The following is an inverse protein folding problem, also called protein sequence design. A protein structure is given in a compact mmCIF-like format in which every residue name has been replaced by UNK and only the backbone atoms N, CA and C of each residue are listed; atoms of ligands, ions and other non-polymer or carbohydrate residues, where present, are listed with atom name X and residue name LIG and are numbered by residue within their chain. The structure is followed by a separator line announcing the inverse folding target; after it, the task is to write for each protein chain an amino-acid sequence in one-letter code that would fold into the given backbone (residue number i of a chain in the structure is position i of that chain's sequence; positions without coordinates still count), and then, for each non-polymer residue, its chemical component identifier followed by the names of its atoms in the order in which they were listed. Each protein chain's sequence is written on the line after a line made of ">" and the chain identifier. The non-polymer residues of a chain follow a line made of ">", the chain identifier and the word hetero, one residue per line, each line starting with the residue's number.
data_IF_496172843081
#
_entry.id   IF_496172843081
#
_cell.length_a   1.000
_cell.length_b   1.000
_cell.length_c   1.000
_cell.angle_alpha   90.00
_cell.angle_beta   90.00
_cell.angle_gamma   90.00
#
_symmetry.space_group_name_H-M   'P 1'
#
loop_
_entity.id
_entity.type
_entity.pdbx_description
1 polymer ?
#
# COMPACT_ATOMS: atom_id res chain seq x y z
N UNK A 1 11.53 -45.92 -4.12
CA UNK A 1 12.22 -44.22 -4.73
C UNK A 1 12.69 -43.32 -3.00
N UNK A 2 13.74 -43.80 -2.87
CA UNK A 2 14.63 -42.69 -1.55
C UNK A 2 14.14 -41.04 -1.96
N UNK A 3 13.66 -40.57 -0.91
CA UNK A 3 13.15 -39.42 -1.00
C UNK A 3 14.55 -38.91 -0.02
N UNK A 4 15.57 -37.96 -0.96
CA UNK A 4 16.65 -37.49 0.09
C UNK A 4 16.58 -36.39 0.27
N UNK A 5 15.44 -35.29 0.46
CA UNK A 5 14.91 -34.18 1.07
C UNK A 5 14.33 -34.59 2.08
N UNK A 6 14.57 -34.44 2.95
CA UNK A 6 13.12 -34.21 4.48
C UNK A 6 12.22 -33.13 3.73
N UNK A 7 11.12 -33.49 3.59
CA UNK A 7 9.97 -32.66 3.53
C UNK A 7 10.08 -31.93 1.92
N UNK A 8 11.03 -32.41 1.03
CA UNK A 8 11.10 -31.80 -0.48
C UNK A 8 12.01 -30.33 0.05
N UNK A 9 12.69 -30.04 0.85
CA UNK A 9 13.22 -28.33 1.08
C UNK A 9 14.59 -28.75 1.63
N UNK A 10 14.83 -29.69 1.98
CA UNK A 10 16.34 -29.81 2.55
C UNK A 10 17.43 -29.35 1.35
N UNK A 11 18.33 -28.30 1.68
CA UNK A 11 19.23 -28.29 0.52
C UNK A 11 19.23 -27.44 -1.00
N UNK A 12 17.76 -27.23 -0.53
CA UNK A 12 17.14 -26.04 -1.59
C UNK A 12 17.23 -24.73 -1.50
N UNK A 13 18.41 -23.74 -2.27
CA UNK A 13 18.48 -22.45 -1.93
C UNK A 13 17.62 -22.10 -2.85
N UNK A 14 17.19 -20.48 -2.38
CA UNK A 14 16.12 -19.78 -3.05
C UNK A 14 17.10 -19.35 -3.48
N UNK A 15 16.23 -19.06 -5.34
CA UNK A 15 16.64 -18.14 -6.08
C UNK A 15 15.90 -17.28 -6.35
N UNK A 16 17.21 -15.80 -5.85
CA UNK A 16 15.82 -14.60 -5.90
C UNK A 16 16.76 -13.91 -7.05
N UNK A 17 15.63 -13.35 -8.19
CA UNK A 17 15.95 -13.04 -9.23
C UNK A 17 16.12 -11.58 -8.73
N UNK A 18 17.42 -10.94 -9.43
CA UNK A 18 17.82 -9.79 -8.99
C UNK A 18 16.89 -8.58 -9.33
N UNK A 19 16.86 -7.34 -8.70
CA UNK A 19 15.72 -6.13 -9.27
C UNK A 19 16.17 -5.80 -10.60
N UNK A 20 14.96 -5.51 -10.87
CA UNK A 20 15.15 -4.86 -12.44
C UNK A 20 15.44 -3.38 -12.25
N UNK A 21 14.93 -2.52 -10.93
CA UNK A 21 14.48 -1.20 -11.08
C UNK A 21 15.42 -1.05 -9.83
N UNK A 22 15.81 0.16 -9.21
CA UNK A 22 16.12 0.67 -8.00
C UNK A 22 15.29 1.02 -7.51
N UNK A 23 14.28 0.82 -6.41
CA UNK A 23 12.99 1.33 -5.79
C UNK A 23 13.18 1.88 -4.34
N UNK A 24 12.51 3.29 -3.85
CA UNK A 24 12.24 3.80 -2.89
C UNK A 24 10.90 3.68 -2.39
N UNK A 25 10.42 2.98 -1.43
CA UNK A 25 9.25 3.27 -0.90
C UNK A 25 9.27 3.83 0.74
N UNK A 26 8.65 4.99 0.73
CA UNK A 26 8.84 5.97 1.71
C UNK A 26 7.14 6.21 2.27
N UNK A 27 7.27 6.15 3.42
CA UNK A 27 6.29 6.93 4.61
C UNK A 27 6.71 7.79 5.55
N UNK A 28 5.41 8.75 5.96
CA UNK A 28 5.77 9.91 6.68
C UNK A 28 5.51 9.16 7.84
N UNK A 29 4.85 7.83 8.21
CA UNK A 29 4.66 7.49 10.03
C UNK A 29 6.00 7.11 10.56
N UNK A 30 6.67 7.36 11.69
CA UNK A 30 8.09 6.67 12.33
C UNK A 30 7.62 5.04 12.37
N UNK A 31 7.06 4.29 12.20
CA UNK A 31 6.59 2.74 12.70
C UNK A 31 7.61 2.07 10.88
N UNK A 32 7.50 1.02 11.46
CA UNK A 32 8.19 0.25 10.66
C UNK A 32 7.07 0.52 9.17
N UNK A 33 8.11 0.52 8.35
CA UNK A 33 7.23 0.28 7.00
C UNK A 33 6.37 -1.18 6.48
N UNK A 34 5.15 -1.17 6.38
CA UNK A 34 4.56 -2.48 6.59
C UNK A 34 3.92 -3.25 7.72
N UNK A 35 4.22 -2.39 9.18
CA UNK A 35 3.88 -2.35 10.38
C UNK A 35 2.41 -3.00 10.53
N UNK A 36 1.45 -1.76 9.37
CA UNK A 36 0.08 -1.59 9.50
C UNK A 36 -0.77 -3.07 8.18
N UNK A 37 0.47 -4.40 7.29
CA UNK A 37 -0.04 -5.26 6.80
C UNK A 37 -0.49 -6.60 7.98
N UNK A 38 -1.80 -7.12 7.01
CA UNK A 38 -2.49 -8.40 7.49
C UNK A 38 -1.56 -8.89 8.20
N UNK A 39 -1.83 -9.74 9.58
CA UNK A 39 -0.79 -10.32 10.71
C UNK A 39 -0.31 -11.85 9.88
N UNK A 40 -0.68 -12.58 8.92
CA UNK A 40 -0.46 -14.09 8.29
C UNK A 40 0.65 -13.57 6.98
N UNK A 41 0.56 -12.18 6.46
CA UNK A 41 0.56 -11.77 4.53
C UNK A 41 1.74 -11.00 5.05
N UNK A 42 1.68 -9.90 6.16
CA UNK A 42 2.42 -9.09 5.77
C UNK A 42 3.82 -9.34 5.83
N UNK A 43 4.35 -10.30 6.23
CA UNK A 43 5.96 -11.02 6.73
C UNK A 43 6.56 -11.18 5.04
N UNK A 44 5.15 -11.67 4.53
CA UNK A 44 5.63 -12.34 3.20
C UNK A 44 6.18 -11.00 2.09
N UNK A 45 5.28 -9.90 2.24
CA UNK A 45 5.58 -8.87 1.49
C UNK A 45 6.84 -7.84 1.78
N UNK A 46 6.90 -8.21 3.37
CA UNK A 46 8.14 -7.41 3.49
C UNK A 46 9.41 -8.41 2.87
N UNK A 47 9.23 -9.48 2.86
CA UNK A 47 10.46 -10.53 2.64
C UNK A 47 10.82 -10.00 1.15
N UNK A 48 9.60 -10.27 0.61
CA UNK A 48 9.83 -10.13 -1.02
C UNK A 48 10.36 -8.35 -1.31
N UNK A 49 10.31 -7.55 -0.51
CA UNK A 49 10.28 -6.24 -1.44
C UNK A 49 12.25 -6.35 -0.62
N UNK A 50 12.32 -7.03 0.84
CA UNK A 50 14.06 -7.25 1.03
C UNK A 50 14.64 -7.94 -0.39
N UNK A 51 14.38 -8.95 -0.17
CA UNK A 51 14.73 -9.45 -1.52
C UNK A 51 14.74 -8.72 -2.93
N UNK A 52 14.27 -7.87 -3.84
CA UNK A 52 14.35 -7.27 -4.27
C UNK A 52 14.66 -5.79 -3.99
N UNK A 53 15.72 -5.74 -2.70
CA UNK A 53 16.47 -4.54 -2.36
C UNK A 53 16.09 -2.99 -2.24
N UNK A 54 14.69 -3.17 -2.13
CA UNK A 54 14.03 -1.96 -1.74
C UNK A 54 14.31 -1.35 -0.58
N UNK A 55 14.27 -0.22 -0.75
CA UNK A 55 14.98 0.97 0.21
C UNK A 55 13.73 1.72 0.48
N UNK A 56 13.79 1.20 2.08
CA UNK A 56 12.24 1.38 2.73
C UNK A 56 11.93 2.84 3.75
N UNK A 57 11.92 3.61 3.85
CA UNK A 57 12.30 4.98 4.64
C UNK A 57 11.18 5.35 5.06
N UNK A 58 11.11 5.37 6.55
CA UNK A 58 9.83 5.85 7.48
C UNK A 58 10.40 7.46 7.74
N UNK A 59 9.63 7.63 8.79
CA UNK A 59 9.70 9.37 9.26
C UNK A 59 9.66 10.66 7.81
N UNK A 60 9.46 10.25 6.88
CA UNK A 60 10.09 11.23 5.57
C UNK A 60 8.89 12.08 5.66
N UNK A 61 9.42 13.32 5.88
CA UNK A 61 8.81 14.38 5.08
C UNK A 61 9.32 14.64 3.87
N UNK A 62 8.10 15.14 2.85
CA UNK A 62 7.78 15.55 1.77
C UNK A 62 8.65 17.24 1.40
N UNK A 63 9.73 17.31 0.94
CA UNK A 63 9.49 18.70 0.80
C UNK A 63 9.75 19.65 -0.70
N UNK A 64 9.80 18.52 -1.66
CA UNK A 64 9.78 19.72 -2.99
C UNK A 64 10.17 17.80 -3.97
N UNK A 65 9.32 18.26 -5.83
CA UNK A 65 9.52 17.13 -6.51
C UNK A 65 9.88 18.21 -7.99
N UNK A 66 11.49 18.39 -7.97
CA UNK A 66 11.10 18.99 -9.69
C UNK A 66 12.52 18.28 -10.24
N UNK A 67 12.56 18.30 -11.48
CA UNK A 67 13.68 17.85 -12.31
C UNK A 67 14.63 16.96 -11.79
N UNK A 68 15.29 16.88 -10.66
CA UNK A 68 16.22 16.85 -10.02
C UNK A 68 16.06 15.25 -9.42
N UNK A 69 14.88 15.82 -9.02
CA UNK A 69 13.92 13.94 -8.91
C UNK A 69 13.00 14.86 -7.21
N UNK A 70 13.15 13.76 -6.17
CA UNK A 70 12.14 13.78 -5.22
C UNK A 70 13.28 14.30 -3.70
N UNK A 71 13.06 15.88 -3.23
CA UNK A 71 13.84 16.03 -1.74
C UNK A 71 13.21 15.80 -1.18
N UNK A 72 13.61 14.73 0.05
CA UNK A 72 12.98 14.62 1.11
C UNK A 72 13.90 15.36 2.30
N UNK A 73 13.46 14.94 3.85
CA UNK A 73 14.00 14.67 5.19
C UNK A 73 13.60 13.60 6.17
N UNK A 74 14.42 12.87 6.70
CA UNK A 74 14.14 11.92 7.54
C UNK A 74 14.03 12.63 8.39
N UNK A 75 12.82 12.24 9.62
CA UNK A 75 12.75 12.84 11.01
C UNK A 75 12.40 14.28 10.49
N UNK A 76 12.57 15.00 12.08
CA UNK A 76 12.20 16.39 12.01
C UNK A 76 13.39 17.22 12.01
N UNK A 77 14.56 16.59 12.35
CA UNK A 77 16.05 17.76 12.41
C UNK A 77 16.44 16.91 11.61
N UNK A 78 16.12 16.07 10.71
CA UNK A 78 17.07 15.74 9.61
C UNK A 78 17.68 15.81 8.70
N UNK A 79 19.45 16.18 8.14
CA UNK A 79 19.20 16.44 6.20
C UNK A 79 18.27 16.55 5.27
N UNK A 80 18.38 17.14 4.36
CA UNK A 80 17.57 16.98 3.14
C UNK A 80 18.55 16.53 2.36
N UNK A 81 17.34 15.76 1.48
CA UNK A 81 18.34 14.66 0.71
C UNK A 81 17.47 14.60 -0.17
N UNK A 82 18.11 14.69 -1.24
CA UNK A 82 17.73 14.62 -3.20
C UNK A 82 17.91 12.79 -3.41
N UNK A 83 16.57 12.17 -3.63
CA UNK A 83 16.27 11.07 -4.41
C UNK A 83 16.48 11.59 -5.61
N UNK A 84 17.22 10.96 -6.44
CA UNK A 84 17.26 11.34 -8.02
C UNK A 84 16.70 10.21 -8.64
N UNK A 85 15.40 10.48 -8.95
CA UNK A 85 14.39 9.15 -9.06
C UNK A 85 13.98 9.58 -10.44
N UNK A 86 13.81 8.69 -11.59
CA UNK A 86 12.81 8.93 -12.92
C UNK A 86 11.88 9.16 -12.69
N UNK A 87 10.76 8.49 -11.43
CA UNK A 87 9.69 8.34 -11.43
C UNK A 87 8.76 8.29 -10.22
N UNK A 88 7.95 9.29 -9.83
CA UNK A 88 7.38 9.33 -8.48
C UNK A 88 5.99 8.59 -8.51
N UNK A 89 5.91 7.38 -7.73
CA UNK A 89 4.84 6.85 -7.71
C UNK A 89 4.01 7.58 -6.00
N UNK A 90 2.67 7.94 -6.80
CA UNK A 90 1.65 8.56 -5.70
C UNK A 90 0.79 7.50 -4.83
N UNK A 91 1.11 6.65 -3.90
CA UNK A 91 -0.11 6.05 -3.18
C UNK A 91 -0.23 6.26 -2.03
N UNK A 92 -0.56 7.62 -2.18
CA UNK A 92 -0.94 8.53 -0.25
C UNK A 92 -2.41 8.40 0.40
N UNK A 93 -3.09 6.95 -0.45
CA UNK A 93 -4.49 6.92 -0.07
C UNK A 93 -6.13 7.24 -0.85
N UNK A 94 -7.12 6.99 -0.51
CA UNK A 94 -7.77 7.02 -1.57
C UNK A 94 -8.95 8.06 -0.92
N UNK A 95 -9.60 8.87 -1.36
CA UNK A 95 -10.94 9.86 -0.81
C UNK A 95 -11.99 8.86 -1.83
N UNK A 96 -13.40 9.17 -0.86
CA UNK A 96 -14.29 8.74 -1.37
C UNK A 96 -15.19 9.60 -2.72
N UNK A 97 -15.59 9.55 -3.86
CA UNK A 97 -16.36 9.42 -4.97
C UNK A 97 -17.74 9.49 -4.54
N UNK A 98 -18.24 10.59 -4.22
CA UNK A 98 -19.78 10.66 -4.10
C UNK A 98 -20.31 11.82 -4.96
N UNK A 99 -19.92 11.99 -5.89
CA UNK A 99 -20.68 12.88 -7.28
C UNK A 99 -21.98 12.84 -7.11
N UNK A 100 -22.28 11.52 -8.08
CA UNK A 100 -23.09 11.25 -8.15
C UNK A 100 -24.43 10.51 -7.06
N UNK A 101 -24.01 10.60 -6.02
CA UNK A 101 -24.86 10.21 -4.75
C UNK A 101 -25.51 11.50 -4.69
N UNK A 102 -24.73 12.45 -4.24
CA UNK A 102 -24.87 14.00 -3.74
C UNK A 102 -26.24 14.57 -5.09
N UNK A 103 -25.93 14.14 -6.16
CA UNK A 103 -26.75 14.85 -7.19
C UNK A 103 -28.20 14.24 -7.11
N UNK A 104 -28.19 12.78 -6.83
CA UNK A 104 -29.42 11.88 -6.71
C UNK A 104 -30.27 12.72 -5.59
N UNK A 105 -29.44 12.57 -4.14
CA UNK A 105 -30.36 13.20 -2.87
C UNK A 105 -30.87 14.35 -3.28
N UNK A 106 -29.65 15.66 -4.04
CA UNK A 106 -30.21 17.02 -4.48
C UNK A 106 -31.91 16.89 -5.61
N UNK A 107 -32.16 15.84 -6.03
CA UNK A 107 -32.93 15.03 -7.27
C UNK A 107 -34.09 15.01 -6.17
N UNK A 108 -34.12 14.25 -4.62
CA UNK A 108 -35.21 13.86 -4.12
C UNK A 108 -34.95 12.53 -4.17
N UNK A 109 -34.55 12.02 -4.95
CA UNK A 109 -34.40 9.96 -4.96
C UNK A 109 -33.92 9.36 -3.62
N UNK A 110 -34.48 8.05 -3.59
CA UNK A 110 -33.52 7.58 -2.05
C UNK A 110 -32.62 6.58 -3.05
N UNK A 111 -31.27 6.83 -2.72
CA UNK A 111 -30.32 6.07 -2.68
C UNK A 111 -29.22 5.50 -1.99
N UNK A 112 -28.81 4.75 -1.57
CA UNK A 112 -27.73 4.20 -0.76
C UNK A 112 -26.08 4.07 -1.47
N UNK A 113 -25.62 4.72 0.00
CA UNK A 113 -23.87 4.27 -0.11
C UNK A 113 -23.18 2.51 -0.02
N UNK A 114 -22.20 2.51 -0.88
CA UNK A 114 -21.43 0.74 0.11
C UNK A 114 -20.22 1.29 -0.51
N UNK A 115 -18.98 0.66 -0.04
CA UNK A 115 -17.83 0.11 -0.20
C UNK A 115 -17.26 1.86 -0.04
N UNK A 116 -16.49 2.00 -1.13
CA UNK A 116 -15.65 2.88 -1.52
C UNK A 116 -16.09 4.64 -1.58
N UNK A 117 -17.12 4.62 -1.99
CA UNK A 117 -17.80 5.72 -2.10
C UNK A 117 -18.49 5.76 -0.51
N UNK A 118 -18.97 4.98 -0.01
CA UNK A 118 -18.93 5.18 1.30
C UNK A 118 -17.91 5.69 2.52
N UNK A 119 -16.58 4.66 2.55
CA UNK A 119 -15.94 4.86 3.50
C UNK A 119 -14.87 4.72 2.33
N UNK A 120 -13.49 5.46 1.80
CA UNK A 120 -12.41 5.09 1.09
C UNK A 120 -11.01 4.74 1.93
N UNK A 121 -11.12 5.11 3.20
CA UNK A 121 -10.47 5.46 4.53
C UNK A 121 -9.61 3.99 4.79
N UNK A 122 -9.08 3.11 4.61
CA UNK A 122 -8.87 1.50 4.86
C UNK A 122 -9.73 0.63 4.54
N UNK A 123 -10.80 0.87 3.02
CA UNK A 123 -11.69 0.30 2.54
C UNK A 123 -10.99 -1.46 1.79
N UNK A 124 -10.81 -2.42 2.50
CA UNK A 124 -10.82 -3.13 1.85
C UNK A 124 -11.82 -4.05 1.17
N UNK A 125 -11.81 -4.91 0.24
CA UNK A 125 -12.88 -5.49 -0.12
C UNK A 125 -13.49 -6.30 0.54
N UNK A 126 -13.19 -7.22 1.55
CA UNK A 126 -14.17 -7.09 2.55
C UNK A 126 -15.09 -6.74 3.04
N UNK A 127 -14.88 -5.24 3.47
CA UNK A 127 -15.91 -4.13 4.22
C UNK A 127 -16.76 -4.08 3.06
N UNK A 128 -16.29 -3.77 1.73
CA UNK A 128 -17.01 -3.07 0.82
C UNK A 128 -18.14 -4.08 0.62
N UNK A 129 -17.93 -5.88 0.18
CA UNK A 129 -18.50 -6.96 0.02
C UNK A 129 -19.76 -7.02 1.38
N UNK A 130 -19.20 -6.78 2.32
CA UNK A 130 -20.31 -6.86 4.09
C UNK A 130 -21.41 -6.16 3.89
N UNK A 131 -20.83 -4.75 3.07
CA UNK A 131 -21.55 -3.45 3.36
C UNK A 131 -22.77 -3.63 2.10
N UNK A 132 -22.41 -4.17 1.22
CA UNK A 132 -23.40 -4.12 0.16
C UNK A 132 -24.11 -5.95 0.67
N UNK A 133 -23.78 -6.98 0.92
CA UNK A 133 -24.58 -7.91 1.45
C UNK A 133 -25.79 -7.85 2.23
N UNK A 134 -25.10 -7.03 3.42
CA UNK A 134 -25.65 -6.49 4.50
C UNK A 134 -27.34 -5.41 4.00
N UNK A 135 -26.76 -4.72 3.32
CA UNK A 135 -28.05 -3.86 2.57
C UNK A 135 -29.18 -4.54 1.75
N UNK A 136 -28.28 -5.61 0.67
CA UNK A 136 -29.07 -6.17 0.06
C UNK A 136 -30.24 -7.30 0.92
N UNK A 137 -29.73 -7.86 2.16
CA UNK A 137 -30.78 -8.67 2.91
C UNK A 137 -31.46 -7.52 3.48
N UNK A 138 -31.43 -6.52 3.75
CA UNK A 138 -32.21 -5.62 4.53
C UNK A 138 -33.60 -4.78 3.27
N UNK A 139 -33.16 -4.43 2.59
CA UNK A 139 -34.08 -4.52 1.15
C UNK A 139 -35.21 -5.73 0.81
#
# INVERSE_FOLDING_TARGET
>A
TTLQARGGVAGIKPEVQAPARQVFLLQRKSTKVGDGLGKTTGWIHRTGLKNKQVQMLNSVHYLKIDDAGLHIRIGDEGEEKLLPVDNIVICAGQDPLRDLYDDLVAAGQSVHLIGGADVAAELDAKRAIDQGSRLAAAL
#
